data_IF_927656849668
#
_entry.id   IF_927656849668
#
_cell.length_a   1.000
_cell.length_b   1.000
_cell.length_c   1.000
_cell.angle_alpha   90.00
_cell.angle_beta   90.00
_cell.angle_gamma   90.00
#
_symmetry.space_group_name_H-M   'P 1'
#
loop_
_entity.id
_entity.type
_entity.pdbx_description
1 polymer ?
#
# COMPACT_ATOMS: atom_id res chain seq x y z
N UNK A 1 -1.07 13.63 -15.72
CA UNK A 1 -0.35 12.14 -15.80
C UNK A 1 -0.29 11.24 -14.72
N UNK A 2 0.80 11.75 -13.56
CA UNK A 2 1.30 11.03 -12.43
C UNK A 2 -0.03 11.76 -11.17
N UNK A 3 -0.27 12.90 -11.39
CA UNK A 3 -1.40 13.78 -10.50
C UNK A 3 -2.54 12.78 -10.84
N UNK A 4 -2.96 12.48 -12.33
CA UNK A 4 -4.07 11.69 -12.00
C UNK A 4 -4.16 10.06 -11.45
N UNK A 5 -3.16 9.37 -11.57
CA UNK A 5 -2.74 8.38 -11.03
C UNK A 5 -2.60 8.44 -9.53
N UNK A 6 -2.17 9.41 -9.00
CA UNK A 6 -2.04 9.58 -7.61
C UNK A 6 -3.64 9.58 -7.05
N UNK A 7 -4.32 10.64 -7.50
CA UNK A 7 -5.63 11.01 -7.14
C UNK A 7 -6.51 9.77 -6.82
N UNK A 8 -6.22 8.71 -8.25
CA UNK A 8 -7.15 7.54 -8.60
C UNK A 8 -6.58 6.60 -7.52
N UNK A 9 -5.57 6.74 -6.82
CA UNK A 9 -5.21 5.24 -6.44
C UNK A 9 -5.64 5.80 -4.47
N UNK A 10 -5.28 7.11 -4.82
CA UNK A 10 -5.46 7.46 -3.13
C UNK A 10 -7.13 7.63 -2.85
N UNK A 11 -8.25 7.66 -3.51
CA UNK A 11 -9.69 7.72 -4.16
C UNK A 11 -9.97 5.69 -3.27
N UNK A 12 -9.19 5.50 -4.10
CA UNK A 12 -9.49 3.74 -4.10
C UNK A 12 -8.80 3.15 -2.31
N UNK A 13 -8.01 3.94 -2.31
CA UNK A 13 -7.38 3.70 -1.01
C UNK A 13 -8.46 3.99 0.26
N UNK A 14 -8.42 5.06 0.10
CA UNK A 14 -9.78 6.23 1.20
C UNK A 14 -10.97 4.96 0.84
N UNK A 15 -11.47 4.40 0.25
CA UNK A 15 -13.03 3.47 0.10
C UNK A 15 -12.61 2.55 0.77
N UNK A 16 -11.55 1.95 0.44
CA UNK A 16 -10.64 0.53 1.17
C UNK A 16 -10.84 0.73 2.84
N UNK A 17 -9.96 1.85 3.27
CA UNK A 17 -10.26 2.56 4.71
C UNK A 17 -11.67 2.05 5.66
N UNK A 18 -12.59 2.45 5.01
CA UNK A 18 -13.82 2.11 5.40
C UNK A 18 -14.25 0.98 5.73
N UNK A 19 -13.25 0.03 4.78
CA UNK A 19 -13.48 -1.64 5.66
C UNK A 19 -11.97 -2.30 6.51
N UNK A 20 -11.96 -0.87 7.20
CA UNK A 20 -10.32 -1.62 8.02
C UNK A 20 -11.27 -2.45 9.34
N UNK A 21 -10.56 -3.39 9.70
CA UNK A 21 -10.70 -3.99 10.95
C UNK A 21 -9.33 -3.71 11.90
N UNK A 22 -9.69 -2.53 12.47
CA UNK A 22 -8.77 -1.88 13.37
C UNK A 22 -9.12 -1.78 14.79
N UNK A 23 -9.28 -2.43 15.27
CA UNK A 23 -10.05 -2.54 17.12
C UNK A 23 -9.21 -1.73 17.72
N UNK A 24 -8.28 -2.10 17.77
CA UNK A 24 -6.95 -2.10 18.75
C UNK A 24 -5.95 -0.71 18.48
N UNK A 25 -5.89 -1.05 17.68
CA UNK A 25 -5.21 1.07 17.39
C UNK A 25 -6.07 1.65 17.07
N UNK A 26 -7.44 1.62 16.27
CA UNK A 26 -8.23 2.41 15.94
C UNK A 26 -7.73 3.46 15.08
N UNK A 27 -6.78 3.17 14.15
CA UNK A 27 -6.22 3.67 12.80
C UNK A 27 -6.30 2.64 11.66
N UNK A 28 -7.20 3.30 10.77
CA UNK A 28 -7.66 2.85 9.35
C UNK A 28 -6.60 3.06 8.55
N UNK A 29 -6.16 2.27 7.88
CA UNK A 29 -5.39 2.36 6.36
C UNK A 29 -6.11 1.46 5.82
N UNK A 30 -5.64 2.18 4.24
CA UNK A 30 -5.88 1.87 2.95
C UNK A 30 -4.87 1.75 2.00
N UNK A 31 -4.73 0.76 1.11
CA UNK A 31 -3.71 0.43 0.19
C UNK A 31 -4.31 0.70 -1.28
N UNK A 32 -4.09 1.37 -2.44
CA UNK A 32 -4.76 0.69 -3.33
C UNK A 32 -3.65 0.21 -4.64
N UNK A 33 -3.46 -0.69 -5.27
CA UNK A 33 -2.28 -0.84 -5.79
C UNK A 33 -3.15 -0.58 -7.46
N UNK A 34 -2.15 -0.46 -8.68
CA UNK A 34 -2.57 0.12 -9.91
C UNK A 34 -1.67 -1.32 -10.57
N UNK A 35 -2.28 -1.85 -11.75
CA UNK A 35 -1.83 -2.93 -12.27
C UNK A 35 -1.52 -2.73 -13.74
N UNK A 36 -0.96 -3.32 -14.11
CA UNK A 36 -0.14 -3.07 -15.63
C UNK A 36 -1.07 -2.83 -16.76
N UNK A 37 -2.62 -3.60 -16.22
CA UNK A 37 -3.73 -3.54 -17.01
C UNK A 37 -4.43 -2.56 -16.70
N UNK A 38 -4.42 -1.36 -15.90
CA UNK A 38 -5.09 -0.35 -15.20
C UNK A 38 -6.15 -0.72 -14.45
N UNK A 39 -6.22 -2.05 -14.20
CA UNK A 39 -6.91 -2.21 -12.60
C UNK A 39 -6.31 -2.00 -11.20
N UNK A 40 -7.09 -1.62 -10.68
CA UNK A 40 -6.72 -1.31 -9.13
C UNK A 40 -7.16 -2.72 -7.99
N UNK A 41 -6.22 -3.38 -7.45
CA UNK A 41 -6.41 -4.33 -6.36
C UNK A 41 -6.40 -3.54 -4.95
N UNK A 42 -7.07 -3.15 -3.60
CA UNK A 42 -7.33 -2.80 -2.60
C UNK A 42 -6.79 -3.99 -1.87
N UNK A 43 -6.98 -3.29 -0.38
CA UNK A 43 -6.94 -3.70 1.07
C UNK A 43 -6.74 -2.89 2.32
N UNK A 44 -6.98 -3.29 3.45
CA UNK A 44 -6.72 -2.70 4.48
C UNK A 44 -6.22 -3.53 5.12
N UNK A 45 -5.53 -2.67 6.44
CA UNK A 45 -5.04 -3.32 7.57
C UNK A 45 -6.03 -3.95 8.45
N UNK A 46 -5.94 -5.38 8.71
CA UNK A 46 -6.29 -6.08 9.50
C UNK A 46 -5.64 -6.92 10.75
N UNK A 47 -6.37 -6.46 11.31
CA UNK A 47 -5.70 -6.46 13.23
C UNK A 47 -5.87 -7.83 13.46
N UNK A 48 -5.57 -8.08 14.68
CA UNK A 48 -5.89 -9.36 15.38
C UNK A 48 -5.43 -9.33 16.89
N UNK A 49 -6.31 -9.84 18.00
CA UNK A 49 -6.08 -9.80 18.96
C UNK A 49 -5.05 -10.36 19.51
N UNK A 50 -3.97 -11.04 18.57
CA UNK A 50 -2.94 -11.67 18.91
C UNK A 50 -2.11 -10.75 18.08
N UNK A 51 -1.63 -9.68 18.86
CA UNK A 51 -1.27 -8.72 17.76
C UNK A 51 0.29 -8.91 16.84
N UNK A 52 0.95 -9.77 17.06
CA UNK A 52 1.87 -10.38 16.08
C UNK A 52 1.22 -10.55 14.82
N UNK A 53 -0.14 -11.24 14.83
CA UNK A 53 -0.82 -12.08 13.54
C UNK A 53 -1.37 -10.55 12.55
N UNK A 54 -1.33 -9.37 13.40
CA UNK A 54 -2.05 -8.15 12.56
C UNK A 54 -1.27 -7.79 11.11
N UNK A 55 -2.38 -7.51 10.23
CA UNK A 55 -1.58 -7.12 8.61
C UNK A 55 -1.46 -5.61 8.46
N UNK A 56 -0.79 -5.40 7.58
CA UNK A 56 -1.09 -3.56 6.86
C UNK A 56 -1.88 -4.25 5.93
N UNK A 57 -2.38 -2.62 5.64
CA UNK A 57 -3.16 -2.73 4.35
C UNK A 57 -2.31 -2.99 3.30
N UNK A 58 -1.00 -2.43 2.79
CA UNK A 58 -0.22 -2.86 1.40
C UNK A 58 -0.03 -4.10 1.71
N UNK A 59 0.39 -5.09 2.65
CA UNK A 59 0.42 -6.38 2.67
C UNK A 59 -0.58 -7.18 2.07
N UNK A 60 -1.84 -7.11 2.45
CA UNK A 60 -3.09 -7.59 2.49
C UNK A 60 -3.24 -7.13 0.71
N UNK A 61 -3.23 -6.08 0.16
CA UNK A 61 -3.42 -5.71 -1.55
C UNK A 61 -2.32 -6.36 -1.86
N UNK A 62 -0.96 -6.49 -1.64
CA UNK A 62 -0.19 -7.40 -2.21
C UNK A 62 -0.20 -8.64 -2.17
N UNK A 63 -0.67 -9.63 -1.18
CA UNK A 63 -1.23 -10.75 -0.86
C UNK A 63 -2.09 -10.64 -1.85
N UNK A 64 -3.95 -9.97 -2.23
CA UNK A 64 -4.46 -10.26 -3.09
C UNK A 64 -4.42 -10.48 -4.35
N UNK A 65 -3.40 -9.45 -4.81
CA UNK A 65 -3.03 -9.36 -5.74
C UNK A 65 -1.85 -10.59 -6.67
N UNK A 66 -1.37 -10.87 -5.34
CA UNK A 66 -0.75 -12.33 -5.74
C UNK A 66 -1.70 -13.64 -5.67
N UNK A 67 -2.96 -13.75 -5.02
CA UNK A 67 -3.64 -14.94 -5.28
C UNK A 67 -4.70 -14.53 -6.43
N UNK A 68 -4.63 -13.38 -6.88
CA UNK A 68 -5.04 -13.41 -8.52
C UNK A 68 -4.20 -13.47 -9.83
N UNK A 69 -3.12 -13.74 -9.14
CA UNK A 69 -1.83 -14.45 -10.42
C UNK A 69 -1.23 -13.00 -10.75
N UNK A 70 -1.30 -11.80 -10.23
CA UNK A 70 -0.99 -10.30 -10.58
C UNK A 70 0.12 -9.97 -10.04
N UNK A 71 1.02 -10.74 -9.02
CA UNK A 71 2.22 -10.05 -8.29
C UNK A 71 2.96 -9.52 -8.94
N UNK A 72 3.41 -10.08 -10.57
CA UNK A 72 4.66 -9.27 -11.19
C UNK A 72 3.61 -7.88 -12.40
N UNK A 73 2.60 -7.47 -11.93
CA UNK A 73 2.17 -7.03 -12.84
C UNK A 73 1.93 -5.41 -11.92
N UNK A 74 2.15 -5.38 -10.72
CA UNK A 74 2.22 -3.96 -10.06
C UNK A 74 2.92 -2.57 -10.30
N UNK A 75 2.26 -1.74 -10.67
CA UNK A 75 3.32 -0.93 -10.93
C UNK A 75 2.98 0.25 -10.06
N UNK A 76 2.22 0.74 -9.23
CA UNK A 76 1.91 1.92 -7.91
C UNK A 76 0.51 1.55 -7.09
N UNK A 77 1.29 2.35 -5.95
CA UNK A 77 0.43 1.89 -5.16
C UNK A 77 0.29 3.72 -4.69
N UNK A 78 -1.16 3.26 -4.13
CA UNK A 78 -1.21 4.30 -2.96
C UNK A 78 -1.86 4.13 -1.77
N UNK A 79 -1.16 4.74 -0.43
CA UNK A 79 -1.60 4.55 0.76
C UNK A 79 -2.26 5.62 1.51
N UNK A 80 -3.28 5.11 2.12
CA UNK A 80 -4.10 6.63 3.44
C UNK A 80 -3.83 5.59 4.70
N UNK A 81 -4.02 7.15 5.50
CA UNK A 81 -4.69 6.28 7.23
C UNK A 81 -5.04 7.48 7.64
N UNK A 82 -5.27 7.57 8.82
CA UNK A 82 -6.35 8.28 10.04
C UNK A 82 -6.39 7.63 11.20
N UNK A 83 -6.52 8.42 12.07
CA UNK A 83 -7.40 7.77 13.32
C UNK A 83 -8.55 7.92 13.28
N UNK A 84 -9.85 7.07 13.79
CA UNK A 84 -11.04 6.36 13.56
C UNK A 84 -11.55 7.65 14.49
N UNK A 85 -12.83 8.35 14.01
CA UNK A 85 -13.33 8.73 15.01
C UNK A 85 -15.14 8.44 14.29
N UNK A 86 -16.05 8.08 15.13
CA UNK A 86 -17.53 7.79 14.75
C UNK A 86 -17.04 7.04 13.59
N UNK A 87 -16.36 5.93 13.83
CA UNK A 87 -16.64 4.83 12.59
C UNK A 87 -15.89 5.41 11.58
N UNK A 88 -15.20 6.96 11.23
CA UNK A 88 -14.36 7.23 10.16
C UNK A 88 -13.12 7.68 10.34
N UNK A 89 -12.16 7.34 9.26
CA UNK A 89 -11.04 7.75 9.26
C UNK A 89 -10.45 9.55 9.21
N UNK A 90 -9.70 9.97 10.18
CA UNK A 90 -9.92 11.62 9.84
C UNK A 90 -8.02 11.41 9.82
N UNK A 91 -7.57 12.74 9.54
CA UNK A 91 -6.48 13.36 9.40
C UNK A 91 -5.54 13.63 7.91
N UNK A 92 -5.28 14.38 7.52
CA UNK A 92 -4.59 15.34 6.16
C UNK A 92 -2.73 15.23 6.66
N UNK A 93 -2.27 14.32 7.54
CA UNK A 93 -1.13 14.06 7.15
C UNK A 93 -0.93 12.88 6.84
N UNK A 94 0.15 12.99 5.31
CA UNK A 94 0.32 11.59 4.74
C UNK A 94 1.28 10.58 5.52
N UNK A 95 0.92 9.39 5.80
CA UNK A 95 1.21 7.86 6.15
C UNK A 95 2.05 7.42 5.25
N UNK A 96 3.25 6.90 5.12
CA UNK A 96 4.28 6.34 4.71
C UNK A 96 3.98 4.83 5.01
N UNK A 97 4.41 3.66 3.80
CA UNK A 97 4.60 2.69 4.65
C UNK A 97 5.71 2.44 5.66
N UNK A 98 5.18 1.08 6.16
CA UNK A 98 5.89 0.60 7.25
C UNK A 98 7.06 -0.20 6.59
N UNK A 99 8.07 -0.64 7.87
CA UNK A 99 9.54 -1.26 7.22
C UNK A 99 9.05 -2.70 6.29
N UNK A 100 8.39 -3.27 7.30
CA UNK A 100 7.77 -4.27 6.69
C UNK A 100 6.91 -4.52 5.48
N UNK A 101 6.05 -3.87 4.90
CA UNK A 101 5.50 -3.65 3.44
C UNK A 101 6.39 -2.99 2.92
N UNK A 102 7.39 -2.44 2.89
CA UNK A 102 7.96 -1.47 2.09
C UNK A 102 8.91 -2.96 1.54
N UNK A 103 9.55 -3.66 2.31
CA UNK A 103 10.15 -5.51 2.17
C UNK A 103 9.30 -6.10 1.09
N UNK A 104 7.69 -5.98 1.53
CA UNK A 104 7.01 -6.67 0.90
C UNK A 104 6.74 -6.42 -0.71
N UNK A 105 6.86 -4.45 -0.88
CA UNK A 105 6.36 -4.20 -2.01
C UNK A 105 7.42 -4.33 -2.69
N UNK A 106 8.89 -4.66 -2.23
CA UNK A 106 10.09 -4.85 -3.05
C UNK A 106 9.94 -6.05 -3.26
N UNK A 107 9.09 -7.36 -3.00
CA UNK A 107 9.76 -8.28 -3.41
C UNK A 107 8.89 -8.50 -5.20
N UNK A 108 7.42 -7.71 -5.13
CA UNK A 108 6.76 -7.69 -6.59
C UNK A 108 7.43 -6.79 -7.17
N UNK A 109 8.17 -5.34 -6.53
CA UNK A 109 8.83 -4.59 -7.50
C UNK A 109 9.95 -5.58 -8.29
N UNK A 110 10.62 -6.07 -7.76
CA UNK A 110 11.56 -6.59 -8.42
C UNK A 110 11.38 -8.35 -9.07
N UNK A 111 10.14 -8.85 -8.69
CA UNK A 111 9.66 -9.96 -9.76
C UNK A 111 9.05 -9.30 -10.63
N UNK A 112 9.00 -7.94 -10.82
CA UNK A 112 7.96 -7.51 -11.53
C UNK A 112 8.88 -7.20 -12.59
N UNK A 113 10.34 -6.55 -12.13
CA UNK A 113 11.35 -5.78 -13.14
C UNK A 113 10.84 -4.66 -12.88
N UNK A 114 10.56 -3.74 -12.33
CA UNK A 114 10.41 -2.43 -12.14
C UNK A 114 10.19 -1.53 -10.98
N UNK A 115 11.03 -0.30 -10.76
CA UNK A 115 10.45 0.01 -9.53
C UNK A 115 9.10 0.87 -9.43
N UNK A 116 8.67 0.81 -7.89
CA UNK A 116 7.35 1.16 -8.08
C UNK A 116 7.31 2.49 -7.13
N UNK A 117 6.08 3.57 -7.93
CA UNK A 117 6.02 4.81 -7.34
C UNK A 117 4.81 4.67 -6.24
N UNK A 118 5.42 5.69 -5.28
CA UNK A 118 4.11 5.50 -3.42
C UNK A 118 3.65 6.97 -3.73
N UNK A 119 2.20 6.83 -3.35
CA UNK A 119 1.69 7.95 -3.24
C UNK A 119 1.05 8.07 -1.91
N UNK A 120 1.47 8.93 -0.80
CA UNK A 120 1.32 8.50 0.32
C UNK A 120 0.21 9.98 1.02
N UNK A 121 -1.00 9.45 1.26
CA UNK A 121 -1.70 10.80 1.93
C UNK A 121 -1.89 10.12 3.20
N UNK A 122 -3.23 11.54 3.56
CA UNK A 122 -3.69 10.95 4.89
C UNK A 122 -5.11 10.85 4.63
N UNK A 123 -6.10 10.29 5.58
CA UNK A 123 -7.49 9.68 5.41
C UNK A 123 -8.13 11.01 4.47
N UNK A 124 -7.91 12.09 4.44
CA UNK A 124 -8.59 13.38 3.90
C UNK A 124 -8.18 14.37 3.55
N UNK A 125 -8.68 15.34 2.89
CA UNK A 125 -7.53 16.35 2.14
C UNK A 125 -7.17 16.25 1.21
N UNK A 126 -6.02 17.22 0.40
CA UNK A 126 -5.69 17.07 -0.86
C UNK A 126 -4.24 16.58 -1.04
N UNK A 127 -3.63 17.41 0.25
CA UNK A 127 -2.02 16.78 0.14
C UNK A 127 -1.85 15.34 -0.05
N UNK A 128 -0.43 15.02 -0.62
CA UNK A 128 0.03 13.99 -0.78
C UNK A 128 1.69 13.88 -1.03
N UNK A 129 2.07 12.65 -1.00
CA UNK A 129 3.67 12.56 -1.24
C UNK A 129 3.89 12.06 -1.79
N UNK A 130 4.80 11.90 -3.36
CA UNK A 130 5.54 10.92 -4.12
C UNK A 130 6.73 10.32 -4.01
N UNK A 131 6.46 9.11 -3.75
CA UNK A 131 8.10 8.61 -3.37
C UNK A 131 8.51 7.28 -4.67
N UNK A 132 9.32 6.69 -4.62
CA UNK A 132 9.77 5.83 -5.27
C UNK A 132 10.18 4.70 -3.98
N UNK A 133 9.93 3.43 -4.39
CA UNK A 133 10.21 2.19 -3.70
C UNK A 133 11.34 1.98 -3.12
N UNK A 134 12.50 2.14 -4.23
CA UNK A 134 13.74 2.21 -3.98
C UNK A 134 14.63 3.34 -3.36
N UNK A 135 13.70 4.58 -2.74
CA UNK A 135 14.25 5.60 -2.20
C UNK A 135 14.24 5.12 -0.28
N UNK A 136 12.47 4.62 -0.11
CA UNK A 136 12.12 4.50 0.77
C UNK A 136 13.10 3.20 0.89
N UNK A 137 13.28 1.86 0.42
CA UNK A 137 13.94 0.89 0.90
C UNK A 137 15.26 1.07 -0.02
N UNK A 138 16.18 1.31 0.32
CA UNK A 138 17.58 1.57 -0.40
C UNK A 138 18.22 0.39 0.04
N UNK A 139 19.15 -0.16 -0.35
CA UNK A 139 19.97 -1.18 -0.74
C UNK A 139 19.32 -2.29 -0.24
N UNK A 140 17.96 -2.87 -1.32
CA UNK A 140 16.95 -3.58 0.01
C UNK A 140 17.22 -4.96 -0.84
N UNK A 141 17.37 -6.16 0.33
CA UNK A 141 17.20 -7.59 0.12
C UNK A 141 16.31 -7.79 -0.39
N UNK A 142 16.42 -8.81 -1.45
CA UNK A 142 15.46 -9.56 -2.67
C UNK A 142 15.77 -10.35 -3.76
N UNK A 143 14.56 -10.60 -4.33
CA UNK A 143 14.70 -11.66 -5.46
C UNK A 143 16.22 -11.79 -5.70
N UNK A 144 16.54 -10.75 -6.53
CA UNK A 144 17.64 -10.82 -7.07
C UNK A 144 19.18 -11.18 -6.53
N UNK A 145 18.91 -10.95 -5.09
CA UNK A 145 20.09 -11.29 -4.69
C UNK A 145 20.01 -12.66 -4.55
N UNK A 146 19.05 -13.54 -5.12
CA UNK A 146 18.74 -14.93 -4.99
C UNK A 146 19.16 -15.59 -6.52
N UNK A 147 19.07 -14.57 -7.39
CA UNK A 147 19.37 -14.68 -8.44
C UNK A 147 17.69 -15.10 -9.69
N UNK A 148 17.10 -14.38 -8.51
CA UNK A 148 15.38 -14.43 -9.28
C UNK A 148 14.96 -13.15 -9.42
N UNK A 149 13.97 -12.64 -10.39
CA UNK A 149 13.27 -11.94 -10.64
C UNK A 149 13.18 -12.08 -11.99
N UNK A 150 12.14 -10.64 -12.03
CA UNK A 150 12.02 -10.46 -13.51
C UNK A 150 13.07 -9.13 -14.35
#
# INVERSE_FOLDING_TARGET
MSNEIAQTLITAAREAAGHAHAPYSNFAVGAALLMTDGSIVTGTNFENASYGLSLCAETVATARANAEGKLREIVAVGIIGGMMRGGVAHGTDPIRPCGRCRQILNEAAQMGGRDLAVYCAGAEGEAYETHRLSDLLPHAFGPADLGIGG
#
